data_IF_696606562186
#
_entry.id   IF_696606562186
#
_cell.length_a   1.000
_cell.length_b   1.000
_cell.length_c   1.000
_cell.angle_alpha   90.00
_cell.angle_beta   90.00
_cell.angle_gamma   90.00
#
_symmetry.space_group_name_H-M   'P 1'
#
loop_
_entity.id
_entity.type
_entity.pdbx_description
1 polymer ?
#
# COMPACT_ATOMS: atom_id res chain seq x y z
N UNK A 1 -21.20 -3.91 -1.51
CA UNK A 1 -21.18 -3.04 0.39
C UNK A 1 -20.52 -1.70 0.14
N UNK A 2 -20.72 -0.63 0.11
CA UNK A 2 -20.00 0.57 0.65
C UNK A 2 -19.06 0.25 1.32
N UNK A 3 -17.69 0.09 1.48
CA UNK A 3 -17.08 0.03 2.48
C UNK A 3 -17.01 1.46 3.37
N UNK A 4 -17.49 1.70 4.28
CA UNK A 4 -17.35 3.08 5.29
C UNK A 4 -16.35 3.05 6.19
N UNK A 5 -15.76 3.86 5.71
CA UNK A 5 -14.17 4.82 5.96
C UNK A 5 -13.90 4.78 7.81
N UNK A 6 -15.44 5.53 7.72
CA UNK A 6 -15.66 5.65 9.38
C UNK A 6 -15.29 4.64 10.14
N UNK A 7 -15.99 3.46 10.16
CA UNK A 7 -16.29 2.15 10.69
C UNK A 7 -15.06 1.50 11.08
N UNK A 8 -14.35 1.69 9.86
CA UNK A 8 -12.84 1.12 9.88
C UNK A 8 -11.75 1.81 10.68
N UNK A 9 -12.06 3.43 10.69
CA UNK A 9 -10.96 4.14 11.64
C UNK A 9 -11.57 3.60 12.94
N UNK A 10 -12.83 3.44 13.44
CA UNK A 10 -13.31 3.41 14.59
C UNK A 10 -12.70 1.95 15.04
N UNK A 11 -12.58 0.78 14.30
CA UNK A 11 -11.95 -0.31 14.82
C UNK A 11 -10.73 -0.34 15.04
N UNK A 12 -9.42 0.52 14.04
CA UNK A 12 -8.48 0.56 14.07
C UNK A 12 -7.77 1.15 15.15
N UNK A 13 -9.05 1.99 15.55
CA UNK A 13 -8.19 3.34 16.73
C UNK A 13 -8.48 2.30 17.83
N UNK A 14 -9.77 1.59 18.41
CA UNK A 14 -10.07 0.45 19.24
C UNK A 14 -9.02 -0.28 19.18
N UNK A 15 -8.53 -0.78 18.07
CA UNK A 15 -7.35 -1.88 18.56
C UNK A 15 -6.53 -1.32 18.87
N UNK A 16 -5.64 -0.66 18.49
CA UNK A 16 -5.08 0.54 18.99
C UNK A 16 -4.70 0.86 20.49
N UNK A 17 -6.19 1.30 20.83
CA UNK A 17 -6.21 1.35 22.66
C UNK A 17 -5.70 0.06 23.70
N UNK A 18 -5.88 -0.96 22.64
CA UNK A 18 -6.14 -2.14 23.51
C UNK A 18 -4.63 -2.85 23.97
N UNK A 19 -3.41 -2.19 22.78
CA UNK A 19 -2.28 -2.27 23.20
C UNK A 19 -1.69 -1.42 22.09
N UNK A 20 -1.39 0.19 23.16
CA UNK A 20 -1.10 1.94 22.76
C UNK A 20 0.52 1.35 22.83
N UNK A 21 1.42 0.57 23.29
CA UNK A 21 2.99 0.78 23.30
C UNK A 21 3.37 -0.39 22.33
N UNK A 22 2.69 -0.91 21.42
CA UNK A 22 2.72 -1.55 19.69
C UNK A 22 2.26 -0.51 19.19
N UNK A 23 3.02 -1.09 17.33
CA UNK A 23 2.84 -0.50 16.27
C UNK A 23 1.71 -1.64 15.91
N UNK A 24 0.12 -1.11 15.72
CA UNK A 24 -0.51 -1.66 14.63
C UNK A 24 -0.81 -1.42 13.36
N UNK A 25 -0.44 -2.69 12.26
CA UNK A 25 -0.14 -2.65 11.26
C UNK A 25 -1.95 -3.41 10.17
N UNK A 26 -1.92 -2.36 9.77
CA UNK A 26 -3.13 -2.80 8.56
C UNK A 26 -2.92 -2.93 7.14
N UNK A 27 -3.74 -4.14 6.36
CA UNK A 27 -3.00 -3.99 4.99
C UNK A 27 -4.77 -3.30 4.33
N UNK A 28 -4.79 -3.31 3.10
CA UNK A 28 -5.84 -2.92 2.29
C UNK A 28 -5.24 -3.45 0.69
N UNK A 29 -6.29 -4.30 0.54
CA UNK A 29 -5.90 -5.04 -0.82
C UNK A 29 -7.09 -4.56 -1.66
N UNK A 30 -6.98 -4.87 -3.19
CA UNK A 30 -8.21 -4.35 -4.09
C UNK A 30 -6.97 -4.58 -5.54
N UNK A 31 -8.37 -4.27 -6.63
CA UNK A 31 -7.88 -4.47 -7.93
C UNK A 31 -7.48 -2.96 -8.06
N UNK A 32 -6.64 -2.63 -9.59
CA UNK A 32 -6.57 -1.26 -9.63
C UNK A 32 -8.02 -0.34 -10.07
N UNK A 33 -8.48 0.70 -9.67
CA UNK A 33 -9.22 1.48 -9.91
C UNK A 33 -10.64 0.86 -9.37
N UNK A 34 -10.50 -0.25 -8.02
CA UNK A 34 -10.82 0.02 -6.38
C UNK A 34 -11.68 0.88 -6.04
N UNK A 35 -10.20 2.04 -5.60
CA UNK A 35 -10.31 3.06 -4.89
C UNK A 35 -9.40 2.92 -3.55
N UNK A 36 -8.78 1.81 -3.41
CA UNK A 36 -8.05 1.31 -2.33
C UNK A 36 -7.10 2.63 -1.67
N UNK A 37 -6.45 2.98 -2.36
CA UNK A 37 -5.66 4.37 -2.06
C UNK A 37 -6.14 5.35 -1.46
N UNK A 38 -7.80 5.63 -1.97
CA UNK A 38 -8.41 6.72 -1.30
C UNK A 38 -9.24 6.63 -0.01
N UNK A 39 -9.33 4.82 -0.24
CA UNK A 39 -10.01 4.66 0.89
C UNK A 39 -9.07 4.27 2.42
N UNK A 40 -7.98 3.98 1.65
CA UNK A 40 -6.72 4.10 2.63
C UNK A 40 -6.90 5.63 3.21
N UNK A 41 -6.35 6.90 2.56
CA UNK A 41 -6.44 8.06 3.08
C UNK A 41 -7.39 8.20 4.24
N UNK A 42 -8.47 8.28 3.65
CA UNK A 42 -9.79 8.48 4.42
C UNK A 42 -9.76 7.45 5.56
N UNK A 43 -9.53 6.82 6.03
CA UNK A 43 -9.19 5.61 7.06
C UNK A 43 -8.25 6.79 7.82
N UNK A 44 -7.09 6.95 7.61
CA UNK A 44 -5.73 7.54 8.06
C UNK A 44 -6.19 8.89 8.60
N UNK A 45 -6.97 9.57 8.21
CA UNK A 45 -7.38 11.29 8.05
C UNK A 45 -8.51 10.85 9.28
N UNK A 46 -9.36 10.15 9.26
CA UNK A 46 -10.25 10.08 10.12
C UNK A 46 -9.96 9.34 11.51
N UNK A 47 -8.85 8.62 11.65
CA UNK A 47 -7.89 8.21 12.81
C UNK A 47 -7.66 9.08 13.55
N UNK A 48 -7.15 10.26 12.51
CA UNK A 48 -6.47 11.19 13.01
C UNK A 48 -6.98 12.35 13.30
N UNK A 49 -8.17 13.00 12.62
CA UNK A 49 -8.82 13.84 13.20
C UNK A 49 -9.48 13.32 14.27
N UNK A 50 -9.90 12.14 15.03
CA UNK A 50 -10.38 11.68 16.22
C UNK A 50 -9.41 11.48 17.11
N UNK A 51 -8.11 11.27 17.06
CA UNK A 51 -6.95 11.10 17.84
C UNK A 51 -6.66 12.74 18.21
N UNK A 52 -7.20 13.95 17.01
CA UNK A 52 -6.22 14.90 17.30
C UNK A 52 -4.61 14.45 17.79
N UNK A 53 -4.16 14.14 16.78
CA UNK A 53 -2.76 13.67 16.68
C UNK A 53 -2.31 12.83 15.30
N UNK A 54 -0.74 13.10 15.10
CA UNK A 54 -0.32 12.36 13.83
C UNK A 54 -0.11 10.70 13.88
N UNK A 55 -1.15 9.79 14.03
CA UNK A 55 -1.13 9.01 15.02
C UNK A 55 -0.96 7.87 14.02
N UNK A 56 -1.48 8.53 12.51
CA UNK A 56 -1.88 7.17 11.39
C UNK A 56 -1.42 7.68 10.17
N UNK A 57 -0.71 6.75 9.26
CA UNK A 57 0.01 6.76 8.11
C UNK A 57 -0.11 5.67 6.94
N UNK A 58 -0.50 6.50 6.22
CA UNK A 58 -0.05 5.55 4.83
C UNK A 58 0.42 5.44 3.92
N UNK A 59 0.87 4.02 3.79
CA UNK A 59 2.61 3.10 3.29
C UNK A 59 2.18 2.65 1.95
N UNK A 60 2.25 3.24 0.62
CA UNK A 60 1.66 2.16 -0.52
C UNK A 60 2.72 1.20 -0.92
N UNK A 61 1.96 -0.11 -1.10
CA UNK A 61 3.10 -1.04 -1.61
C UNK A 61 3.89 -0.79 -2.97
N UNK A 62 3.07 0.39 -3.42
CA UNK A 62 3.58 0.47 -5.20
C UNK A 62 5.54 1.07 -4.83
N UNK A 63 5.76 1.39 -3.83
CA UNK A 63 7.01 2.10 -3.42
C UNK A 63 8.11 0.63 -3.57
N UNK A 64 7.23 -0.41 -3.62
CA UNK A 64 8.47 -1.97 -3.83
C UNK A 64 8.59 -1.69 -5.57
N UNK A 65 8.01 -1.39 -6.11
CA UNK A 65 8.73 -1.73 -7.39
C UNK A 65 10.07 -2.06 -7.46
N UNK A 66 10.76 -2.65 -8.29
CA UNK A 66 11.82 -2.61 -8.77
C UNK A 66 12.13 -1.39 -9.55
N UNK A 67 13.11 -0.87 -9.62
CA UNK A 67 13.82 0.35 -10.47
C UNK A 67 14.06 -0.46 -11.76
N UNK A 68 13.31 0.66 -12.72
CA UNK A 68 13.82 0.59 -13.84
C UNK A 68 15.00 -0.30 -14.46
N UNK A 69 15.98 0.17 -13.59
CA UNK A 69 17.51 -0.49 -13.96
C UNK A 69 16.94 -1.81 -13.30
N UNK A 70 16.64 -1.97 -12.30
CA UNK A 70 16.69 -3.50 -12.11
C UNK A 70 15.86 -4.51 -12.75
N UNK A 71 15.15 -4.01 -13.39
CA UNK A 71 14.16 -4.42 -14.57
C UNK A 71 15.14 -5.00 -15.89
N UNK A 72 15.78 -4.12 -16.65
CA UNK A 72 17.30 -4.54 -16.97
C UNK A 72 17.75 -5.60 -16.84
N UNK A 73 17.54 -6.06 -15.55
CA UNK A 73 18.69 -7.03 -14.76
C UNK A 73 17.82 -8.45 -15.14
N UNK A 74 16.55 -8.50 -15.17
CA UNK A 74 15.89 -9.43 -15.42
C UNK A 74 15.72 -10.72 -16.79
N UNK A 75 15.81 -11.42 -16.51
CA UNK A 75 15.93 -12.34 -17.43
C UNK A 75 15.27 -12.20 -18.92
N UNK A 76 13.94 -11.61 -18.67
CA UNK A 76 13.40 -11.06 -19.75
C UNK A 76 12.73 -9.43 -19.59
N UNK A 77 13.77 -8.65 -19.84
CA UNK A 77 13.39 -7.18 -19.92
C UNK A 77 12.32 -6.39 -20.52
N UNK A 78 12.36 -7.28 -21.48
CA UNK A 78 11.06 -6.30 -22.96
C UNK A 78 9.41 -6.94 -21.87
N UNK A 79 9.60 -8.13 -21.63
CA UNK A 79 8.02 -8.69 -20.91
C UNK A 79 8.62 -8.01 -19.70
N UNK A 80 9.31 -8.00 -18.65
CA UNK A 80 9.44 -6.55 -17.47
C UNK A 80 8.70 -5.57 -17.67
N UNK A 81 9.05 -4.98 -18.56
CA UNK A 81 8.76 -3.56 -18.74
C UNK A 81 7.23 -3.57 -18.79
N UNK A 82 7.12 -4.45 -20.20
CA UNK A 82 5.55 -4.74 -20.64
C UNK A 82 4.34 -4.94 -19.35
N UNK A 83 4.95 -5.75 -18.72
CA UNK A 83 4.03 -6.40 -17.55
C UNK A 83 4.06 -5.68 -16.13
N UNK A 84 4.83 -4.35 -16.10
CA UNK A 84 4.77 -3.15 -15.06
C UNK A 84 3.94 -3.57 -14.42
N UNK A 85 4.02 -3.73 -12.82
CA UNK A 85 2.76 -3.98 -12.07
C UNK A 85 2.14 -5.47 -11.72
N UNK A 86 2.96 -6.40 -12.54
CA UNK A 86 3.05 -7.91 -12.29
C UNK A 86 3.55 -8.63 -10.93
N UNK A 87 3.34 -9.60 -10.39
CA UNK A 87 3.84 -9.83 -8.94
C UNK A 87 5.11 -9.62 -9.00
N UNK A 88 6.02 -10.22 -9.71
CA UNK A 88 7.59 -10.46 -10.67
C UNK A 88 8.00 -9.06 -10.36
N UNK A 89 7.51 -8.09 -10.29
CA UNK A 89 8.46 -6.69 -10.51
C UNK A 89 8.12 -5.71 -9.70
N UNK A 90 8.06 -6.52 -8.56
CA UNK A 90 8.21 -5.56 -6.98
C UNK A 90 8.96 -7.03 -6.50
N UNK A 91 9.53 -6.09 -5.15
CA UNK A 91 10.61 -6.61 -3.97
C UNK A 91 9.55 -7.12 -2.99
N UNK A 92 8.68 -8.05 -2.61
CA UNK A 92 8.34 -8.38 -1.78
C UNK A 92 9.04 -8.72 -0.40
N UNK A 93 10.17 -9.09 -0.56
CA UNK A 93 11.10 -9.36 0.54
C UNK A 93 11.62 -8.37 1.19
N UNK A 94 12.05 -7.42 0.32
CA UNK A 94 12.44 -5.61 0.67
C UNK A 94 11.09 -5.35 1.70
N UNK A 95 10.31 -5.49 1.12
CA UNK A 95 8.88 -5.00 1.65
C UNK A 95 8.66 -6.07 3.13
N UNK A 96 8.50 -7.13 2.94
CA UNK A 96 8.35 -7.85 4.27
C UNK A 96 9.37 -7.59 5.42
N UNK A 97 10.73 -7.48 5.22
CA UNK A 97 11.47 -6.92 5.54
C UNK A 97 11.46 -5.35 6.68
N UNK A 98 10.94 -4.39 5.40
CA UNK A 98 10.61 -3.35 6.15
C UNK A 98 9.03 -3.10 7.31
N UNK A 99 8.25 -4.07 7.31
CA UNK A 99 6.92 -4.67 7.99
C UNK A 99 7.40 -5.12 9.30
N UNK A 100 8.20 -6.43 9.12
CA UNK A 100 8.71 -6.82 10.30
C UNK A 100 9.90 -6.03 11.19
N UNK A 101 10.45 -4.83 10.36
CA UNK A 101 11.22 -3.84 11.12
C UNK A 101 10.40 -2.85 11.91
N UNK A 102 8.94 -2.44 11.38
CA UNK A 102 8.01 -1.56 11.83
C UNK A 102 7.61 -2.39 13.80
N UNK A 103 7.63 -3.47 13.30
CA UNK A 103 6.98 -4.63 14.61
C UNK A 103 8.49 -4.61 15.24
N UNK A 104 9.59 -4.48 15.42
CA UNK A 104 10.16 -5.19 16.19
C UNK A 104 10.39 -3.73 17.06
N UNK A 105 10.68 -2.19 15.95
CA UNK A 105 10.98 -1.23 17.36
C UNK A 105 9.98 0.02 16.54
N UNK A 106 9.07 -0.06 17.34
CA UNK A 106 7.96 1.01 17.49
C UNK A 106 8.21 2.51 17.47
N UNK A 107 9.72 2.56 18.66
CA UNK A 107 10.02 3.67 18.89
C UNK A 107 10.93 4.16 17.80
N UNK A 108 11.47 3.62 16.75
CA UNK A 108 13.01 4.12 15.70
C UNK A 108 11.74 4.65 14.47
N UNK A 109 12.36 5.92 14.13
CA UNK A 109 11.88 6.14 12.72
C UNK A 109 12.20 5.25 11.73
N UNK A 110 11.55 5.26 10.42
CA UNK A 110 12.01 4.23 9.54
C UNK A 110 11.40 5.08 8.28
N UNK A 111 12.20 4.82 7.07
CA UNK A 111 11.73 5.79 5.39
C UNK A 111 11.35 4.33 4.41
N UNK A 112 10.52 4.55 4.05
CA UNK A 112 9.52 3.30 3.29
C UNK A 112 9.94 4.44 2.18
N UNK A 113 9.91 3.71 1.08
CA UNK A 113 9.73 3.91 -0.27
C UNK A 113 8.57 4.75 -1.17
N UNK A 114 8.64 5.72 -1.96
CA UNK A 114 7.29 5.68 -2.65
C UNK A 114 7.21 5.54 -3.88
N UNK A 115 5.98 5.56 -5.15
CA UNK A 115 6.53 5.57 -6.32
C UNK A 115 5.97 6.92 -7.14
N UNK A 116 7.01 7.05 -7.86
CA UNK A 116 6.60 8.76 -8.97
C UNK A 116 6.51 7.99 -9.94
N UNK A 117 5.04 8.47 -9.87
CA UNK A 117 3.71 8.18 -11.34
C UNK A 117 4.35 8.79 -12.73
N UNK A 118 4.48 10.18 -12.32
CA UNK A 118 5.30 11.10 -13.99
C UNK A 118 6.76 9.79 -14.15
N UNK A 119 7.43 9.81 -13.14
CA UNK A 119 8.56 9.24 -13.59
C UNK A 119 8.56 7.44 -13.92
N UNK A 120 7.46 6.62 -13.57
CA UNK A 120 7.26 5.23 -13.31
C UNK A 120 8.21 4.59 -12.61
N UNK A 121 9.06 4.91 -11.64
CA UNK A 121 10.22 4.19 -10.91
C UNK A 121 9.80 4.43 -9.39
N UNK A 122 10.31 4.03 -8.64
CA UNK A 122 10.49 4.25 -6.82
C UNK A 122 10.88 5.65 -6.82
N UNK A 123 11.03 6.24 -5.79
CA UNK A 123 11.91 7.03 -5.11
C UNK A 123 12.21 6.66 -3.63
N UNK A 124 13.41 6.10 -3.41
CA UNK A 124 14.09 5.57 -2.12
C UNK A 124 13.71 6.64 -1.12
N UNK A 125 13.69 6.20 -0.15
CA UNK A 125 13.35 6.86 1.86
C UNK A 125 12.63 7.84 1.61
N UNK A 126 11.46 8.17 0.44
CA UNK A 126 10.61 9.10 0.45
C UNK A 126 9.43 9.04 1.56
N UNK A 127 9.34 8.56 1.87
CA UNK A 127 8.40 8.66 3.38
C UNK A 127 8.91 8.38 4.48
N UNK A 128 8.53 8.96 5.77
CA UNK A 128 9.00 8.75 7.00
C UNK A 128 7.79 8.47 7.76
N UNK A 129 7.96 7.21 8.14
CA UNK A 129 7.54 6.76 9.40
C UNK A 129 8.03 6.65 10.60
N UNK A 130 7.45 7.96 11.62
CA UNK A 130 7.81 8.14 12.21
C UNK A 130 7.49 7.41 13.68
N UNK A 131 8.22 7.73 15.23
CA UNK A 131 7.08 6.78 16.41
C UNK A 131 6.02 7.40 16.92
N UNK A 132 5.60 8.33 16.30
CA UNK A 132 4.28 8.79 16.83
C UNK A 132 3.19 7.90 15.71
N UNK A 133 3.79 7.44 14.50
CA UNK A 133 3.01 6.49 13.82
C UNK A 133 2.76 5.35 14.22
N UNK A 134 1.39 5.19 14.94
CA UNK A 134 1.02 3.67 15.90
C UNK A 134 0.10 3.00 15.12
N UNK A 135 -0.73 3.51 13.82
CA UNK A 135 -1.02 3.04 13.71
C UNK A 135 -0.67 3.38 11.66
N UNK A 136 0.15 1.74 11.22
CA UNK A 136 0.31 2.27 9.80
C UNK A 136 -0.24 1.06 8.41
N UNK A 137 -0.77 1.73 7.70
CA UNK A 137 -1.88 1.31 6.83
C UNK A 137 -1.22 1.27 5.37
N UNK A 138 -0.62 -0.04 5.07
CA UNK A 138 -0.10 -0.61 3.56
C UNK A 138 -1.48 -0.41 2.54
N UNK A 139 -1.37 -0.41 1.69
CA UNK A 139 -2.31 -0.45 0.46
C UNK A 139 -1.84 -0.93 -0.80
N UNK A 140 -2.22 -2.14 -1.30
CA UNK A 140 -1.59 -2.30 -2.34
C UNK A 140 -2.40 -3.50 -3.30
N UNK A 141 -1.81 -3.95 -4.52
CA UNK A 141 -2.77 -5.23 -5.20
C UNK A 141 -2.52 -6.22 -4.49
N UNK A 142 -1.15 -6.82 -4.06
CA UNK A 142 -1.28 -8.08 -3.69
C UNK A 142 -0.71 -8.03 -2.26
N UNK A 143 -1.32 -7.62 -1.73
CA UNK A 143 -1.39 -7.50 0.72
C UNK A 143 -2.19 -8.83 0.31
N UNK A 144 -3.02 -9.30 -0.28
CA UNK A 144 -3.83 -10.56 -0.25
C UNK A 144 -3.51 -11.55 -0.49
N UNK A 145 -2.18 -11.65 -1.67
CA UNK A 145 -1.96 -13.20 -2.42
C UNK A 145 -1.59 -13.58 -1.59
N UNK A 146 -2.09 -15.05 -1.64
CA UNK A 146 -1.75 -16.22 -0.63
C UNK A 146 -0.17 -17.00 -1.31
N UNK A 147 0.59 -16.08 -2.38
CA UNK A 147 1.70 -16.60 -2.69
C UNK A 147 2.90 -16.43 -2.19
N UNK A 148 4.19 -17.06 -2.14
CA UNK A 148 5.45 -16.96 -1.20
C UNK A 148 5.10 -16.04 0.05
N UNK A 149 6.26 -15.08 -0.57
CA UNK A 149 6.48 -13.53 0.36
C UNK A 149 5.23 -13.03 1.00
N UNK A 150 4.42 -13.27 -0.30
CA UNK A 150 3.17 -11.94 -0.08
C UNK A 150 2.06 -12.28 1.14
N UNK A 151 2.57 -13.81 1.16
CA UNK A 151 2.09 -14.77 2.27
C UNK A 151 2.39 -14.28 3.40
N UNK A 152 3.58 -14.22 3.80
CA UNK A 152 4.85 -13.99 4.89
C UNK A 152 3.58 -12.05 5.45
N UNK A 153 4.13 -11.70 4.63
CA UNK A 153 3.58 -10.01 4.63
C UNK A 153 2.14 -9.99 4.76
N UNK A 154 1.12 -10.50 4.31
CA UNK A 154 0.04 -10.29 4.90
C UNK A 154 -0.25 -11.33 6.21
N UNK A 155 0.33 -12.31 6.76
CA UNK A 155 0.81 -13.31 8.04
C UNK A 155 1.00 -12.37 9.01
N UNK A 156 1.83 -10.83 9.16
CA UNK A 156 2.56 -10.26 9.30
C UNK A 156 1.16 -9.00 9.60
N UNK A 157 0.17 -8.91 9.43
CA UNK A 157 -0.82 -7.51 9.63
C UNK A 157 -1.62 -7.67 11.14
N UNK A 158 -1.90 -6.98 11.42
CA UNK A 158 -2.86 -7.20 12.45
C UNK A 158 -4.45 -7.11 12.02
N UNK A 159 -4.91 -6.55 10.92
CA UNK A 159 -5.75 -6.07 10.01
C UNK A 159 -5.12 -6.40 8.79
N UNK A 160 -6.03 -7.14 8.28
CA UNK A 160 -6.48 -7.57 6.54
C UNK A 160 -7.97 -7.03 5.87
N UNK A 161 -8.00 -5.96 5.19
CA UNK A 161 -9.25 -5.81 4.08
C UNK A 161 -8.99 -6.07 2.93
N UNK A 162 -10.06 -6.53 1.85
CA UNK A 162 -10.24 -6.48 0.51
C UNK A 162 -11.56 -5.30 0.41
N UNK A 163 -10.75 -4.35 -0.18
CA UNK A 163 -12.24 -3.54 -0.87
C UNK A 163 -12.79 -4.10 -2.21
N UNK A 164 -13.79 -4.66 -2.08
CA UNK A 164 -14.26 -5.34 -3.49
C UNK A 164 -14.80 -3.98 -4.02
N UNK A 165 -14.60 -4.30 -5.32
CA UNK A 165 -15.33 -3.36 -6.51
C UNK A 165 -15.34 -4.59 -7.38
N UNK A 166 -16.76 -4.22 -8.35
CA UNK A 166 -16.68 -4.96 -9.60
C UNK A 166 -15.80 -4.09 -10.76
N UNK A 167 -16.00 -5.72 -11.53
CA UNK A 167 -14.27 -5.18 -12.87
C UNK A 167 -14.85 -3.77 -13.43
N UNK A 168 -16.28 -3.99 -13.83
CA UNK A 168 -16.71 -3.22 -14.93
C UNK A 168 -16.30 -1.79 -14.51
N UNK A 169 -16.50 -1.67 -13.05
CA UNK A 169 -16.22 -0.37 -12.48
C UNK A 169 -14.71 0.15 -12.47
N UNK A 170 -14.03 -0.82 -11.95
CA UNK A 170 -12.95 -0.54 -11.95
C UNK A 170 -12.21 -0.57 -12.99
N UNK A 171 -12.59 -1.13 -14.15
CA UNK A 171 -11.43 -0.78 -15.51
C UNK A 171 -12.37 0.26 -15.89
N UNK A 172 -13.68 0.92 -16.08
CA UNK A 172 -14.09 2.10 -16.33
C UNK A 172 -13.23 3.62 -15.66
N UNK A 173 -12.96 3.33 -14.19
CA UNK A 173 -12.27 4.49 -13.78
C UNK A 173 -11.00 4.22 -13.78
N UNK A 174 -10.31 3.25 -14.82
CA UNK A 174 -9.12 3.22 -14.91
C UNK A 174 -8.82 3.85 -16.53
N UNK A 175 -9.53 3.38 -17.24
CA UNK A 175 -9.48 3.98 -18.68
C UNK A 175 -9.91 5.75 -18.46
N UNK A 176 -10.79 6.11 -17.69
CA UNK A 176 -10.72 7.65 -17.12
C UNK A 176 -9.78 8.09 -16.76
N UNK A 177 -8.86 7.51 -15.56
CA UNK A 177 -7.33 7.76 -15.30
C UNK A 177 -6.37 8.21 -16.47
N UNK A 178 -6.12 7.04 -17.44
CA UNK A 178 -5.40 6.56 -18.51
C UNK A 178 -5.43 7.82 -19.48
N UNK A 179 -6.93 8.13 -19.82
CA UNK A 179 -7.01 9.35 -20.32
C UNK A 179 -6.45 10.75 -19.67
N UNK A 180 -6.97 10.64 -18.39
CA UNK A 180 -6.36 12.30 -17.67
C UNK A 180 -5.04 12.64 -17.00
N UNK A 181 -4.33 11.09 -16.85
CA UNK A 181 -2.76 10.94 -17.47
C UNK A 181 -2.22 11.02 -18.67
N UNK A 182 -2.79 11.07 -19.91
CA UNK A 182 -1.99 11.09 -21.17
C UNK A 182 -1.41 9.71 -21.64
N UNK A 183 -1.99 8.44 -20.94
CA UNK A 183 -1.42 7.09 -20.87
C UNK A 183 -1.81 6.27 -21.99
N UNK A 184 -3.69 7.30 -22.52
CA UNK A 184 -4.14 6.76 -23.11
C UNK A 184 -4.15 7.31 -24.51
N UNK A 185 -3.26 6.52 -25.85
CA UNK A 185 -3.75 6.17 -27.18
C UNK A 185 -5.33 5.54 -27.40
N UNK A 186 -6.24 6.70 -27.63
CA UNK A 186 -7.28 5.67 -28.10
C UNK A 186 -6.81 5.28 -29.71
N UNK A 187 -6.73 4.40 -29.60
CA UNK A 187 -6.94 3.05 -30.88
C UNK A 187 -6.79 1.72 -30.71
#
# INVERSE_FOLDING_TARGET
MNADPIAHANHLLASHLKAPHRRLLAAIAGIPGSGKSTFAARIAAEINASANDDLAIVVSMDGWHLAKAELDTLLDPAEAHRRRGAPFTFDPPSLLAFVRSLRLDPQKAFRAPSFDHAKGDPEPDAIAVLPSHRIVIFEGLYLHLEDDVWRDIHGAMDETWFLACPEEVALARLAKRHVETGLGNTE
#
